data_IF_438912688438
#
_entry.id   IF_438912688438
#
_cell.length_a   1.000
_cell.length_b   1.000
_cell.length_c   1.000
_cell.angle_alpha   90.00
_cell.angle_beta   90.00
_cell.angle_gamma   90.00
#
_symmetry.space_group_name_H-M   'P 1'
#
loop_
_entity.id
_entity.type
_entity.pdbx_description
1 polymer ?
#
# COMPACT_ATOMS: atom_id res chain seq x y z
N UNK A 1 8.24 6.71 15.80
CA UNK A 1 7.52 6.76 14.94
C UNK A 1 7.84 6.15 13.53
N UNK A 2 6.77 5.34 12.90
CA UNK A 2 6.52 4.46 12.08
C UNK A 2 7.41 4.54 10.84
N UNK A 3 8.33 3.89 10.64
CA UNK A 3 8.86 3.85 9.44
C UNK A 3 8.17 3.19 8.32
N UNK A 4 6.83 2.22 7.64
CA UNK A 4 6.41 1.47 6.65
C UNK A 4 5.48 1.93 6.97
N UNK A 5 4.87 2.24 5.73
CA UNK A 5 3.36 2.25 5.64
C UNK A 5 2.82 1.10 5.16
N UNK A 6 2.28 0.14 5.70
CA UNK A 6 1.84 -1.08 5.44
C UNK A 6 0.18 -1.18 5.01
N UNK A 7 0.59 -2.09 3.65
CA UNK A 7 -0.42 -2.85 2.60
C UNK A 7 -0.55 -3.83 2.49
N UNK A 8 -1.92 -4.51 2.77
CA UNK A 8 -2.07 -5.93 2.46
C UNK A 8 -2.66 -6.00 0.89
N UNK A 9 -2.22 -6.94 0.12
CA UNK A 9 -2.39 -7.15 -1.49
C UNK A 9 -3.21 -8.63 -1.03
N UNK A 10 -4.34 -8.55 -1.38
CA UNK A 10 -5.34 -9.58 -1.75
C UNK A 10 -5.72 -10.27 -3.06
N UNK A 11 -5.11 -11.49 -3.74
CA UNK A 11 -5.40 -11.90 -5.05
C UNK A 11 -7.00 -11.63 -5.26
N UNK A 12 -7.49 -11.50 -6.22
CA UNK A 12 -9.24 -11.69 -6.56
C UNK A 12 -9.12 -12.61 -7.65
N UNK A 13 -10.28 -12.78 -8.45
CA UNK A 13 -10.06 -13.80 -9.39
C UNK A 13 -9.37 -13.19 -10.65
N UNK A 14 -9.82 -11.53 -11.09
CA UNK A 14 -9.10 -11.24 -12.20
C UNK A 14 -8.29 -9.62 -11.70
N UNK A 15 -8.13 -9.46 -10.08
CA UNK A 15 -7.33 -8.59 -10.18
C UNK A 15 -6.99 -8.65 -9.02
N UNK A 16 -5.64 -7.90 -8.32
CA UNK A 16 -4.80 -7.36 -7.42
C UNK A 16 -5.60 -6.19 -6.49
N UNK A 17 -5.57 -6.16 -5.44
CA UNK A 17 -6.23 -5.38 -4.70
C UNK A 17 -5.47 -5.10 -3.10
N UNK A 18 -5.04 -3.87 -3.44
CA UNK A 18 -4.62 -3.34 -2.17
C UNK A 18 -4.89 -2.71 -1.23
N UNK A 19 -4.95 -2.66 -0.06
CA UNK A 19 -5.33 -1.81 1.15
C UNK A 19 -4.70 -1.41 2.07
N UNK A 20 -4.12 -0.42 2.19
CA UNK A 20 -3.46 0.19 3.27
C UNK A 20 -4.13 0.33 4.55
N UNK A 21 -3.14 -0.40 5.51
CA UNK A 21 -3.36 -0.76 6.78
C UNK A 21 -3.64 0.75 7.96
N UNK A 22 -2.54 1.53 7.70
CA UNK A 22 -2.44 3.21 8.40
C UNK A 22 -3.63 4.24 7.74
N UNK A 23 -3.51 4.34 6.58
CA UNK A 23 -4.47 5.18 6.07
C UNK A 23 -5.77 4.63 5.43
N UNK A 24 -6.43 5.57 4.70
CA UNK A 24 -8.08 4.95 4.30
C UNK A 24 -7.68 5.02 2.51
N UNK A 25 -6.30 4.05 1.98
CA UNK A 25 -6.13 3.89 0.65
C UNK A 25 -6.65 2.86 0.41
N UNK A 26 -7.82 2.25 -0.47
CA UNK A 26 -7.59 1.46 -1.33
C UNK A 26 -7.25 1.08 -3.06
N UNK A 27 -6.40 0.12 -3.59
CA UNK A 27 -6.34 0.49 -5.16
C UNK A 27 -6.51 -1.28 -5.43
N UNK A 28 -6.52 -0.96 -6.77
CA UNK A 28 -6.59 -2.01 -7.35
C UNK A 28 -5.84 -2.06 -9.22
N UNK A 29 -5.22 -3.68 -9.44
CA UNK A 29 -4.93 -3.44 -10.06
C UNK A 29 -4.56 -5.06 -11.28
N UNK A 30 -4.76 -5.14 -12.36
CA UNK A 30 -4.65 -6.26 -13.33
C UNK A 30 -3.35 -6.81 -12.88
N UNK A 31 -2.22 -6.55 -12.27
CA UNK A 31 -0.51 -7.70 -12.64
C UNK A 31 -0.27 -6.51 -11.30
N UNK A 32 0.62 -7.59 -10.66
CA UNK A 32 1.43 -6.58 -9.40
C UNK A 32 2.58 -5.46 -10.17
N UNK A 33 3.06 -5.28 -10.91
CA UNK A 33 3.90 -4.33 -11.52
C UNK A 33 2.46 -2.83 -11.77
N UNK A 34 1.74 -2.92 -12.29
CA UNK A 34 0.44 -2.27 -12.12
C UNK A 34 0.10 -1.27 -10.74
N UNK A 35 -0.13 -2.63 -9.71
CA UNK A 35 -0.62 -2.17 -8.37
C UNK A 35 0.77 -1.41 -7.89
N UNK A 36 1.77 -1.99 -7.98
CA UNK A 36 2.75 -1.45 -7.12
C UNK A 36 3.06 0.21 -7.46
N UNK A 37 2.71 0.56 -8.76
CA UNK A 37 2.57 1.89 -9.27
C UNK A 37 1.21 2.84 -8.64
N UNK A 38 0.28 1.81 -8.82
CA UNK A 38 -0.89 2.24 -7.94
C UNK A 38 -0.99 2.87 -6.66
N UNK A 39 -0.12 1.96 -5.73
CA UNK A 39 -0.34 1.96 -4.75
C UNK A 39 0.76 3.05 -4.36
N UNK A 40 2.03 3.19 -5.04
CA UNK A 40 3.06 4.55 -4.50
C UNK A 40 1.56 6.01 -4.75
N UNK A 41 0.99 5.64 -6.41
CA UNK A 41 0.44 6.81 -6.65
C UNK A 41 -0.56 7.66 -5.48
N UNK A 42 -0.95 6.15 -5.44
CA UNK A 42 -2.83 6.82 -4.32
C UNK A 42 -1.87 7.34 -2.94
N UNK A 43 -1.31 6.40 -2.34
CA UNK A 43 -0.60 7.00 -0.87
C UNK A 43 0.66 8.36 -1.23
N UNK A 44 0.55 8.18 -2.57
CA UNK A 44 1.39 10.03 -2.43
C UNK A 44 0.29 10.75 -2.92
N UNK A 45 -0.67 10.63 -3.00
CA UNK A 45 -1.87 11.92 -3.17
C UNK A 45 -2.39 11.95 -2.10
N UNK A 46 -2.53 10.91 -1.32
CA UNK A 46 -3.18 11.24 0.02
C UNK A 46 -1.93 11.76 1.24
N UNK A 47 -0.88 11.81 1.00
CA UNK A 47 -0.30 12.35 2.04
C UNK A 47 0.16 13.70 1.23
N UNK A 48 -0.25 14.09 0.13
CA UNK A 48 -0.12 15.27 -0.59
C UNK A 48 -0.37 16.35 0.38
N UNK A 49 0.28 17.55 1.12
CA UNK A 49 0.25 18.91 1.90
C UNK A 49 0.29 17.86 3.21
N UNK A 50 0.06 16.85 3.07
CA UNK A 50 0.12 16.34 4.87
C UNK A 50 1.18 16.40 5.82
N UNK A 51 0.72 16.80 7.00
CA UNK A 51 1.98 16.44 8.21
C UNK A 51 2.29 14.77 8.65
N UNK A 52 3.36 14.63 8.01
CA UNK A 52 3.42 12.81 8.20
C UNK A 52 3.87 12.82 9.48
N UNK A 53 4.36 14.03 10.26
CA UNK A 53 4.91 13.63 12.13
C UNK A 53 3.46 13.37 12.72
N UNK A 54 2.14 14.27 12.49
CA UNK A 54 1.20 14.20 12.95
C UNK A 54 0.16 13.02 12.30
N UNK A 55 1.02 12.21 11.39
CA UNK A 55 -0.04 11.18 10.67
C UNK A 55 0.90 10.02 11.88
N UNK A 56 1.83 9.66 12.41
CA UNK A 56 2.71 9.15 13.04
C UNK A 56 3.55 8.81 12.17
N UNK A 57 4.32 9.42 11.38
CA UNK A 57 5.14 8.28 10.43
C UNK A 57 6.35 9.48 10.67
N UNK A 58 7.76 8.95 10.26
CA UNK A 58 9.09 9.60 9.89
C UNK A 58 8.58 10.29 8.56
N UNK A 59 9.70 11.38 8.03
CA UNK A 59 9.79 11.98 7.38
C UNK A 59 9.77 11.42 5.98
N UNK A 60 10.26 9.96 6.03
CA UNK A 60 10.84 9.45 4.86
C UNK A 60 9.99 8.01 4.86
N UNK A 61 9.00 7.54 5.03
CA UNK A 61 8.54 6.01 5.36
C UNK A 61 8.60 5.71 3.90
N UNK A 62 8.74 4.39 3.92
CA UNK A 62 8.33 3.43 2.87
C UNK A 62 7.50 2.45 2.62
N UNK A 63 7.05 1.63 1.75
CA UNK A 63 5.58 1.26 1.63
C UNK A 63 6.10 -0.25 1.71
N UNK A 64 5.70 -0.64 2.60
CA UNK A 64 5.97 -2.28 2.94
C UNK A 64 4.47 -3.18 2.30
N UNK A 65 4.55 -3.82 1.91
CA UNK A 65 3.40 -4.48 1.15
C UNK A 65 3.62 -5.98 0.97
N UNK A 66 2.47 -6.56 1.46
CA UNK A 66 2.86 -7.96 1.86
C UNK A 66 1.21 -8.64 1.26
N UNK A 67 1.84 -9.91 0.78
CA UNK A 67 0.78 -11.00 -0.11
C UNK A 67 1.08 -12.11 0.50
N UNK A 68 -0.24 -12.80 1.15
CA UNK A 68 -0.29 -14.43 1.35
C UNK A 68 0.00 -14.96 -0.44
N UNK A 69 0.55 -16.52 0.26
CA UNK A 69 1.16 -17.23 -1.64
C UNK A 69 0.14 -18.46 -0.91
N UNK A 70 -0.98 -18.77 -1.88
CA UNK A 70 -0.78 -20.72 -1.10
C UNK A 70 0.51 -21.54 -1.58
N UNK A 71 1.31 -22.44 -0.62
CA UNK A 71 1.94 -23.18 -0.12
C UNK A 71 1.64 -24.25 -1.59
N UNK A 72 2.71 -24.77 -2.52
CA UNK A 72 2.26 -25.17 -3.42
C UNK A 72 2.86 -27.05 -2.22
N UNK A 73 1.69 -27.76 -2.55
CA UNK A 73 1.86 -29.21 -2.04
C UNK A 73 2.58 -30.45 -2.56
#
# INVERSE_FOLDING_TARGET
MKRTIQVRITKGERQFVAECLDLPVVTQAATLDELAFNIREAIGLHLDGEDLAELGFCSDPTILATMELEAVA
#
